data_IF_340918147164
#
_entry.id   IF_340918147164
#
_cell.length_a   1.000
_cell.length_b   1.000
_cell.length_c   1.000
_cell.angle_alpha   90.00
_cell.angle_beta   90.00
_cell.angle_gamma   90.00
#
_symmetry.space_group_name_H-M   'P 1'
#
loop_
_entity.id
_entity.type
_entity.pdbx_description
1 polymer ?
#
# COMPACT_ATOMS: atom_id res chain seq x y z
N UNK A 1 14.47 -15.26 -30.65
CA UNK A 1 13.95 -16.35 -30.98
C UNK A 1 12.48 -16.68 -29.82
N UNK A 2 12.60 -15.85 -28.68
CA UNK A 2 11.44 -15.74 -27.94
C UNK A 2 10.71 -14.30 -28.18
N UNK A 3 9.41 -14.16 -27.39
CA UNK A 3 8.24 -13.03 -27.36
C UNK A 3 8.32 -13.52 -26.11
N UNK A 4 8.59 -12.44 -25.24
CA UNK A 4 8.09 -12.11 -23.59
C UNK A 4 6.72 -11.27 -23.38
N UNK A 5 5.87 -11.49 -23.18
CA UNK A 5 4.42 -10.99 -22.99
C UNK A 5 4.84 -10.33 -21.34
N UNK A 6 4.51 -8.72 -21.42
CA UNK A 6 5.21 -7.41 -20.21
C UNK A 6 4.10 -6.80 -20.30
N UNK A 7 3.67 -6.19 -18.85
CA UNK A 7 2.69 -5.11 -19.42
C UNK A 7 3.18 -4.20 -18.20
N UNK A 8 2.35 -2.79 -18.43
CA UNK A 8 3.31 -1.35 -17.85
C UNK A 8 3.20 -1.78 -16.62
N UNK A 9 3.33 -2.65 -15.69
CA UNK A 9 3.19 -2.91 -14.42
C UNK A 9 4.20 -4.11 -13.58
N UNK A 10 5.27 -4.30 -14.64
CA UNK A 10 5.79 -5.48 -14.70
C UNK A 10 7.12 -4.61 -14.56
N UNK A 11 8.37 -4.89 -13.79
CA UNK A 11 9.32 -4.99 -13.48
C UNK A 11 10.58 -6.22 -13.24
N UNK A 12 11.54 -5.80 -14.15
CA UNK A 12 12.87 -7.11 -14.46
C UNK A 12 13.48 -6.87 -12.77
N UNK A 13 13.55 -8.03 -12.36
CA UNK A 13 14.08 -8.35 -11.34
C UNK A 13 15.64 -8.67 -11.05
N UNK A 14 16.20 -9.12 -12.73
CA UNK A 14 16.98 -9.91 -13.23
C UNK A 14 17.70 -9.07 -14.20
N UNK A 15 19.12 -8.62 -14.49
CA UNK A 15 19.47 -8.06 -15.92
C UNK A 15 19.25 -9.08 -17.28
N UNK A 16 18.86 -8.33 -18.01
CA UNK A 16 18.06 -8.86 -19.10
C UNK A 16 19.04 -9.40 -19.81
N UNK A 17 20.09 -9.64 -19.96
CA UNK A 17 21.40 -10.40 -20.36
C UNK A 17 21.46 -11.89 -19.99
N UNK A 18 20.48 -11.92 -18.49
CA UNK A 18 20.30 -13.34 -17.83
C UNK A 18 19.26 -14.20 -18.41
N UNK A 19 18.45 -13.23 -19.16
CA UNK A 19 17.06 -13.35 -19.62
C UNK A 19 17.54 -13.74 -20.69
N UNK A 20 18.05 -13.19 -21.93
CA UNK A 20 18.69 -13.92 -22.87
C UNK A 20 19.25 -14.79 -23.05
N UNK A 21 20.68 -15.29 -21.85
CA UNK A 21 21.21 -16.61 -21.64
C UNK A 21 20.11 -17.83 -21.76
N UNK A 22 19.32 -17.19 -20.91
CA UNK A 22 18.70 -18.98 -20.06
C UNK A 22 17.65 -18.78 -21.44
N UNK A 23 17.03 -18.21 -22.44
CA UNK A 23 16.19 -18.35 -23.26
C UNK A 23 16.77 -18.90 -24.10
N UNK A 24 18.09 -18.95 -24.51
CA UNK A 24 19.14 -18.92 -25.99
C UNK A 24 19.95 -20.35 -25.22
N UNK A 25 19.61 -20.97 -24.23
CA UNK A 25 20.40 -22.19 -23.96
C UNK A 25 18.85 -22.92 -24.07
N UNK A 26 17.67 -22.52 -24.29
CA UNK A 26 16.34 -23.38 -24.24
C UNK A 26 15.52 -22.92 -25.61
N UNK A 27 16.14 -23.08 -26.89
CA UNK A 27 15.83 -22.37 -27.99
C UNK A 27 14.50 -22.39 -28.55
N UNK A 28 14.01 -23.99 -27.86
CA UNK A 28 12.66 -24.68 -28.54
C UNK A 28 11.87 -24.64 -27.15
N UNK A 29 11.94 -24.13 -26.29
CA UNK A 29 11.32 -24.49 -24.68
C UNK A 29 9.63 -22.98 -24.84
N UNK A 30 8.87 -23.22 -25.10
CA UNK A 30 8.01 -22.37 -23.89
C UNK A 30 7.35 -22.55 -23.20
N UNK A 31 7.37 -20.94 -22.48
CA UNK A 31 7.55 -21.11 -20.84
C UNK A 31 6.10 -20.37 -21.05
N UNK A 32 5.00 -21.45 -20.38
CA UNK A 32 3.52 -20.67 -20.29
C UNK A 32 3.17 -21.72 -19.09
N UNK A 33 2.17 -21.32 -17.95
CA UNK A 33 1.55 -21.69 -17.47
C UNK A 33 0.24 -22.66 -17.97
N UNK A 34 -0.23 -23.54 -18.17
CA UNK A 34 -0.88 -24.58 -19.09
C UNK A 34 -1.75 -26.07 -18.51
N UNK A 35 -2.49 -25.58 -17.61
CA UNK A 35 -3.28 -26.85 -16.92
C UNK A 35 -4.59 -27.35 -17.31
N UNK A 36 -4.91 -28.54 -17.27
CA UNK A 36 -6.27 -28.55 -17.77
C UNK A 36 -7.31 -27.98 -16.76
N UNK A 37 -8.42 -28.40 -17.30
CA UNK A 37 -9.83 -27.44 -16.68
C UNK A 37 -9.97 -28.96 -15.17
N UNK A 38 -9.29 -29.52 -14.86
CA UNK A 38 -9.71 -30.65 -14.29
C UNK A 38 -8.65 -30.49 -13.20
N UNK A 39 -7.47 -29.95 -13.25
CA UNK A 39 -6.22 -29.55 -12.84
C UNK A 39 -6.18 -28.36 -11.79
N UNK A 40 -6.59 -27.41 -12.32
CA UNK A 40 -7.11 -25.75 -11.98
C UNK A 40 -7.85 -25.44 -10.74
N UNK A 41 -7.09 -25.87 -9.29
CA UNK A 41 -7.79 -25.11 -8.21
C UNK A 41 -8.12 -24.26 -7.48
N UNK A 42 -7.50 -22.83 -8.73
CA UNK A 42 -7.83 -21.59 -8.35
C UNK A 42 -9.35 -20.97 -9.20
N UNK A 43 -10.23 -21.80 -9.45
CA UNK A 43 -11.33 -21.08 -10.39
C UNK A 43 -12.59 -21.08 -9.08
N UNK A 44 -12.91 -19.84 -8.38
CA UNK A 44 -13.97 -19.81 -7.42
C UNK A 44 -14.89 -19.94 -8.37
N UNK A 45 -16.54 -20.44 -8.21
CA UNK A 45 -17.84 -20.25 -8.37
C UNK A 45 -18.37 -20.97 -10.08
N UNK A 46 -17.08 -22.28 -9.97
CA UNK A 46 -17.96 -23.40 -11.05
C UNK A 46 -17.53 -22.95 -12.35
N UNK A 47 -17.21 -21.48 -12.56
CA UNK A 47 -16.54 -21.57 -14.09
C UNK A 47 -15.40 -22.02 -14.89
N UNK A 48 -14.97 -22.48 -14.17
CA UNK A 48 -13.75 -23.57 -14.95
C UNK A 48 -14.20 -24.43 -16.04
N UNK A 49 -14.91 -25.24 -16.14
CA UNK A 49 -15.46 -25.91 -17.17
C UNK A 49 -16.74 -25.15 -18.32
N UNK A 50 -17.57 -24.32 -16.99
CA UNK A 50 -18.28 -23.40 -18.22
C UNK A 50 -17.99 -22.25 -18.68
N UNK A 51 -16.64 -21.98 -18.69
CA UNK A 51 -15.93 -20.85 -19.33
C UNK A 51 -15.60 -20.89 -20.56
N UNK A 52 -15.61 -22.46 -20.87
CA UNK A 52 -15.24 -23.27 -22.13
C UNK A 52 -16.63 -23.46 -23.12
N UNK A 53 -17.61 -24.25 -22.33
CA UNK A 53 -19.04 -24.08 -22.52
C UNK A 53 -20.34 -23.36 -22.57
N UNK A 54 -20.58 -22.14 -21.90
CA UNK A 54 -21.01 -21.27 -22.57
C UNK A 54 -20.60 -20.29 -22.78
N UNK A 55 -21.48 -18.96 -23.38
CA UNK A 55 -20.91 -17.77 -23.73
C UNK A 55 -21.18 -16.33 -23.21
N UNK A 56 -20.27 -15.92 -23.13
CA UNK A 56 -20.06 -14.91 -22.14
C UNK A 56 -19.89 -12.90 -23.26
N UNK A 57 -21.20 -13.01 -23.42
CA UNK A 57 -20.97 -11.96 -24.57
C UNK A 57 -21.04 -10.49 -23.37
N UNK A 58 -21.34 -10.43 -22.31
CA UNK A 58 -21.26 -8.96 -21.37
C UNK A 58 -20.01 -8.87 -20.47
N UNK A 59 -19.48 -7.96 -20.50
CA UNK A 59 -18.37 -7.68 -19.04
C UNK A 59 -18.88 -7.51 -18.13
N UNK A 60 -17.94 -8.69 -17.50
CA UNK A 60 -18.44 -9.29 -16.07
C UNK A 60 -18.13 -7.95 -14.95
N UNK A 61 -17.27 -7.31 -15.44
CA UNK A 61 -16.89 -5.92 -14.63
C UNK A 61 -17.52 -4.55 -14.76
N UNK A 62 -18.28 -4.55 -16.09
CA UNK A 62 -19.38 -3.53 -16.45
C UNK A 62 -20.91 -3.48 -16.25
N UNK A 63 -21.03 -4.86 -16.58
CA UNK A 63 -22.09 -5.39 -16.86
C UNK A 63 -22.82 -6.38 -16.12
N UNK A 64 -22.13 -6.37 -14.86
CA UNK A 64 -22.24 -7.51 -13.96
C UNK A 64 -23.52 -8.85 -13.74
N UNK A 65 -24.96 -7.48 -13.53
CA UNK A 65 -26.21 -8.42 -13.46
C UNK A 65 -26.50 -8.75 -14.86
N UNK A 66 -26.32 -7.80 -16.01
CA UNK A 66 -26.42 -9.11 -17.58
C UNK A 66 -25.97 -10.22 -17.33
N UNK A 67 -24.26 -10.30 -16.89
CA UNK A 67 -23.49 -11.61 -17.06
C UNK A 67 -24.17 -12.49 -15.95
N UNK A 68 -24.56 -12.31 -14.81
CA UNK A 68 -25.06 -13.40 -13.78
C UNK A 68 -26.30 -13.73 -14.29
N UNK A 69 -27.21 -13.06 -14.98
CA UNK A 69 -28.41 -13.49 -15.50
C UNK A 69 -28.49 -14.28 -16.71
N UNK A 70 -27.72 -14.06 -17.49
CA UNK A 70 -27.25 -14.39 -18.62
C UNK A 70 -26.84 -16.20 -19.07
N UNK A 71 -25.96 -15.90 -17.82
CA UNK A 71 -25.26 -17.73 -17.36
C UNK A 71 -26.11 -17.80 -17.02
N UNK A 72 -27.13 -18.13 -15.65
CA UNK A 72 -28.34 -18.66 -15.44
C UNK A 72 -29.23 -19.26 -16.17
N UNK A 73 -29.33 -18.47 -17.23
CA UNK A 73 -30.19 -18.51 -18.26
C UNK A 73 -29.56 -19.53 -19.18
N UNK A 74 -28.64 -19.87 -19.51
CA UNK A 74 -27.73 -21.02 -20.76
C UNK A 74 -27.88 -22.01 -19.59
N UNK A 75 -27.64 -21.53 -18.24
CA UNK A 75 -27.88 -23.03 -17.19
C UNK A 75 -29.14 -23.75 -16.93
N UNK A 76 -30.03 -22.57 -17.14
CA UNK A 76 -31.07 -23.31 -16.89
C UNK A 76 -31.87 -24.23 -18.75
N UNK A 77 -31.57 -23.29 -19.57
CA UNK A 77 -31.78 -24.15 -20.96
C UNK A 77 -30.92 -24.87 -21.75
N UNK A 78 -29.80 -25.82 -20.34
CA UNK A 78 -28.93 -26.63 -20.77
C UNK A 78 -28.34 -26.21 -22.20
N UNK A 79 -27.54 -24.96 -21.91
CA UNK A 79 -27.17 -24.91 -23.65
C UNK A 79 -25.94 -24.93 -23.61
N UNK A 80 -24.96 -25.75 -24.33
CA UNK A 80 -23.73 -25.79 -24.44
C UNK A 80 -22.94 -25.42 -25.77
N UNK A 81 -22.18 -25.13 -25.70
CA UNK A 81 -21.47 -25.25 -27.39
C UNK A 81 -19.99 -25.87 -27.50
N UNK A 82 -19.80 -26.44 -28.57
CA UNK A 82 -18.51 -27.63 -28.68
C UNK A 82 -17.16 -26.64 -28.82
N UNK A 83 -16.13 -27.17 -28.52
CA UNK A 83 -14.90 -26.19 -28.69
C UNK A 83 -14.37 -26.76 -29.93
N UNK A 84 -13.93 -25.77 -30.53
CA UNK A 84 -13.13 -26.84 -31.75
C UNK A 84 -12.33 -27.99 -31.80
N UNK A 85 -12.42 -28.53 -32.90
CA UNK A 85 -11.99 -29.89 -33.16
C UNK A 85 -10.70 -29.71 -33.05
N UNK A 86 -10.35 -30.89 -32.11
CA UNK A 86 -8.79 -30.97 -31.79
C UNK A 86 -8.00 -30.43 -30.56
N UNK A 87 -9.21 -29.33 -30.09
CA UNK A 87 -8.29 -28.59 -28.85
C UNK A 87 -9.09 -28.91 -27.54
N UNK A 88 -7.70 -29.34 -26.67
CA UNK A 88 -8.53 -29.60 -25.29
C UNK A 88 -8.02 -28.11 -24.34
N UNK A 89 -9.06 -27.79 -23.89
CA UNK A 89 -9.10 -26.70 -22.66
C UNK A 89 -7.89 -26.36 -21.81
N UNK A 90 -6.96 -25.79 -21.73
CA UNK A 90 -6.37 -25.57 -21.12
C UNK A 90 -6.47 -24.13 -19.85
N UNK A 91 -5.83 -23.71 -19.12
CA UNK A 91 -5.60 -22.62 -18.18
C UNK A 91 -4.40 -21.98 -17.88
N UNK A 92 -4.41 -20.57 -17.57
CA UNK A 92 -3.23 -20.44 -16.65
C UNK A 92 -3.17 -19.02 -16.64
N UNK A 93 -1.42 -18.80 -16.50
CA UNK A 93 -1.58 -17.04 -16.60
C UNK A 93 -1.53 -16.71 -17.30
N UNK A 94 -1.63 -15.34 -17.78
CA UNK A 94 -1.96 -14.42 -18.77
C UNK A 94 0.08 -14.04 -19.35
N UNK A 95 0.99 -14.68 -18.71
CA UNK A 95 1.77 -13.99 -18.56
C UNK A 95 2.70 -14.94 -18.81
N UNK A 96 3.25 -15.30 -20.17
CA UNK A 96 3.77 -16.12 -20.90
C UNK A 96 4.82 -15.90 -21.80
N UNK A 97 6.12 -16.56 -21.91
CA UNK A 97 7.09 -16.39 -23.16
C UNK A 97 7.45 -17.71 -23.89
N UNK A 98 6.80 -17.31 -25.08
CA UNK A 98 6.60 -18.24 -26.52
C UNK A 98 7.87 -18.01 -26.86
N UNK A 99 8.41 -19.07 -27.92
CA UNK A 99 9.19 -19.19 -29.18
C UNK A 99 8.23 -18.83 -30.08
N UNK A 100 9.13 -18.03 -30.77
CA UNK A 100 8.23 -17.17 -32.27
C UNK A 100 7.99 -18.47 -33.22
N UNK A 101 8.70 -19.21 -33.12
CA UNK A 101 7.94 -20.54 -34.19
C UNK A 101 6.26 -21.04 -33.45
N UNK A 102 5.95 -21.04 -32.20
CA UNK A 102 4.81 -21.26 -31.60
C UNK A 102 4.01 -19.93 -32.02
N UNK A 103 4.43 -19.20 -31.66
CA UNK A 103 3.66 -17.90 -31.77
C UNK A 103 3.42 -17.27 -33.22
N UNK A 104 4.44 -17.96 -34.21
CA UNK A 104 3.93 -17.84 -36.04
C UNK A 104 2.98 -18.76 -36.05
N UNK A 105 2.89 -20.33 -35.44
CA UNK A 105 2.01 -21.07 -35.54
C UNK A 105 0.52 -20.91 -35.28
N UNK A 106 0.65 -19.86 -33.92
CA UNK A 106 -0.84 -20.02 -33.93
C UNK A 106 -1.54 -18.78 -34.43
N UNK A 107 -0.74 -17.62 -34.54
CA UNK A 107 -1.32 -16.19 -35.38
C UNK A 107 -1.33 -16.07 -36.90
N UNK A 108 -0.58 -17.82 -37.38
CA UNK A 108 -0.80 -17.55 -39.24
C UNK A 108 -1.15 -19.10 -39.38
N UNK A 109 -2.06 -19.97 -38.05
CA UNK A 109 -2.59 -20.65 -38.49
C UNK A 109 -3.87 -20.59 -39.78
N UNK A 110 -4.23 -21.73 -40.44
CA UNK A 110 -5.68 -21.36 -41.31
C UNK A 110 -7.34 -21.69 -40.33
N UNK A 111 -6.95 -22.15 -39.13
CA UNK A 111 -8.05 -22.36 -38.53
C UNK A 111 -7.85 -21.04 -37.34
N UNK A 112 -7.05 -20.62 -37.53
CA UNK A 112 -7.07 -19.17 -36.45
C UNK A 112 -8.45 -18.82 -36.43
N UNK A 113 -8.91 -17.84 -37.42
CA UNK A 113 -10.65 -17.49 -37.46
C UNK A 113 -11.41 -18.06 -36.64
N UNK A 114 -11.28 -19.46 -36.81
CA UNK A 114 -12.16 -20.56 -35.66
C UNK A 114 -12.08 -20.75 -34.83
N UNK A 115 -10.69 -20.25 -34.10
CA UNK A 115 -10.00 -20.32 -32.99
C UNK A 115 -10.56 -18.76 -32.17
N UNK A 116 -10.58 -17.96 -33.05
CA UNK A 116 -10.86 -16.27 -32.66
C UNK A 116 -12.17 -16.14 -32.42
N UNK A 117 -12.89 -16.63 -32.92
CA UNK A 117 -14.56 -17.01 -33.06
C UNK A 117 -14.65 -17.31 -31.90
N UNK A 118 -14.67 -18.68 -31.57
CA UNK A 118 -14.72 -19.34 -30.23
C UNK A 118 -14.06 -18.67 -29.34
N UNK A 119 -12.50 -17.94 -29.04
CA UNK A 119 -12.26 -17.51 -27.64
C UNK A 119 -12.71 -16.20 -27.70
N UNK A 120 -13.03 -15.22 -28.37
CA UNK A 120 -13.56 -14.15 -28.76
C UNK A 120 -15.22 -14.21 -27.41
N UNK A 121 -15.63 -15.18 -27.04
CA UNK A 121 -16.89 -15.46 -26.22
C UNK A 121 -16.78 -16.46 -25.07
N UNK A 122 -15.58 -16.70 -24.49
CA UNK A 122 -14.51 -17.01 -23.33
C UNK A 122 -14.95 -16.75 -22.55
N UNK A 123 -15.18 -16.51 -21.13
CA UNK A 123 -14.82 -15.55 -20.28
C UNK A 123 -13.14 -15.90 -20.01
N UNK A 124 -12.80 -14.15 -19.50
CA UNK A 124 -11.12 -14.09 -19.65
C UNK A 124 -10.38 -14.80 -20.84
N UNK A 125 -10.78 -14.45 -21.72
CA UNK A 125 -9.66 -15.37 -22.96
C UNK A 125 -8.11 -15.08 -22.94
N UNK A 126 -7.83 -14.05 -22.14
CA UNK A 126 -6.03 -14.38 -22.09
C UNK A 126 -5.64 -15.16 -21.34
N UNK A 127 -6.19 -15.79 -20.19
CA UNK A 127 -6.47 -17.33 -19.64
C UNK A 127 -6.06 -18.18 -20.47
N UNK A 128 -6.92 -18.17 -21.32
CA UNK A 128 -7.08 -19.41 -21.69
C UNK A 128 -6.47 -19.66 -23.51
N UNK A 129 -6.73 -18.69 -24.56
CA UNK A 129 -6.12 -18.65 -25.52
C UNK A 129 -4.79 -19.31 -25.87
N UNK A 130 -3.62 -18.29 -25.14
CA UNK A 130 -2.45 -18.96 -25.90
C UNK A 130 -2.12 -20.40 -24.77
N UNK A 131 -2.98 -20.34 -23.76
CA UNK A 131 -2.61 -21.62 -22.89
C UNK A 131 -3.13 -22.83 -23.29
N UNK A 132 -4.27 -22.72 -24.02
CA UNK A 132 -5.00 -23.79 -25.16
C UNK A 132 -4.01 -24.14 -26.67
N UNK A 133 -3.67 -23.22 -26.82
CA UNK A 133 -3.11 -23.03 -28.69
C UNK A 133 -1.84 -23.69 -28.49
N UNK A 134 -1.17 -23.35 -27.48
CA UNK A 134 0.17 -23.58 -27.04
C UNK A 134 0.60 -25.12 -27.39
N UNK A 135 -0.88 -25.81 -26.45
CA UNK A 135 -0.87 -26.92 -26.29
C UNK A 135 -0.53 -27.79 -28.01
N UNK A 136 -1.18 -27.41 -28.55
CA UNK A 136 -1.37 -27.56 -30.19
C UNK A 136 -0.75 -27.40 -31.18
N UNK A 137 0.27 -26.26 -30.61
CA UNK A 137 1.68 -25.80 -31.65
C UNK A 137 2.85 -25.87 -30.94
N UNK A 138 2.90 -26.13 -29.64
CA UNK A 138 4.35 -26.12 -29.09
C UNK A 138 4.72 -27.51 -29.14
N UNK A 139 6.59 -27.68 -29.29
CA UNK A 139 7.38 -28.89 -29.19
C UNK A 139 7.27 -29.45 -28.01
N UNK A 140 7.73 -28.14 -27.55
CA UNK A 140 8.14 -28.37 -25.63
C UNK A 140 7.64 -27.48 -24.98
N UNK A 141 6.67 -27.87 -24.13
CA UNK A 141 6.44 -26.76 -22.81
C UNK A 141 6.62 -26.83 -21.72
N UNK A 142 7.33 -25.86 -20.80
CA UNK A 142 7.71 -26.02 -19.48
C UNK A 142 6.33 -25.03 -18.95
N UNK A 143 5.52 -25.59 -18.02
CA UNK A 143 4.21 -25.45 -17.73
C UNK A 143 4.65 -24.40 -16.13
N UNK A 144 4.97 -23.07 -16.38
CA UNK A 144 5.53 -22.10 -15.44
C UNK A 144 5.35 -20.78 -16.74
N UNK A 145 5.68 -19.66 -15.42
CA UNK A 145 5.85 -18.79 -15.44
C UNK A 145 7.19 -18.01 -15.26
N UNK A 146 7.94 -17.36 -15.97
CA UNK A 146 8.85 -16.12 -15.72
C UNK A 146 8.93 -15.37 -14.94
N UNK A 147 7.32 -15.10 -15.03
CA UNK A 147 7.03 -14.04 -14.28
C UNK A 147 6.49 -14.09 -12.90
N UNK A 148 6.78 -13.54 -11.68
CA UNK A 148 6.79 -13.45 -10.36
C UNK A 148 5.10 -12.60 -10.23
N UNK A 149 4.36 -13.93 -10.15
CA UNK A 149 3.27 -12.80 -9.94
C UNK A 149 2.05 -13.96 -8.38
N UNK A 150 1.71 -12.79 -7.63
CA UNK A 150 1.30 -13.42 -6.29
C UNK A 150 -0.40 -12.85 -6.24
N UNK A 151 -1.58 -13.85 -6.11
CA UNK A 151 -2.95 -13.90 -6.22
C UNK A 151 -3.31 -13.95 -4.92
N UNK A 152 -4.41 -12.91 -4.53
CA UNK A 152 -5.04 -13.46 -3.06
C UNK A 152 -5.78 -14.85 -3.34
N UNK A 153 -6.85 -15.24 -2.44
CA UNK A 153 -7.70 -16.40 -2.15
C UNK A 153 -9.19 -16.17 -3.61
N UNK A 154 -9.45 -14.84 -3.92
CA UNK A 154 -10.32 -14.05 -4.96
C UNK A 154 -9.38 -14.13 -6.35
N UNK A 155 -8.21 -14.70 -6.30
CA UNK A 155 -7.63 -14.68 -7.91
C UNK A 155 -7.40 -12.78 -8.47
N UNK A 156 -7.44 -12.21 -7.10
CA UNK A 156 -6.73 -11.14 -7.73
C UNK A 156 -5.33 -10.55 -7.46
N UNK A 157 -4.51 -10.15 -8.35
CA UNK A 157 -2.61 -10.12 -8.12
C UNK A 157 -2.87 -9.19 -7.14
N UNK A 158 -1.50 -9.33 -6.07
CA UNK A 158 -1.35 -8.46 -4.86
C UNK A 158 -0.35 -7.31 -5.96
N UNK A 159 -0.47 -6.11 -5.16
CA UNK A 159 0.61 -5.16 -5.78
C UNK A 159 2.10 -5.04 -4.62
N UNK A 160 3.01 -5.14 -5.40
CA UNK A 160 4.10 -4.86 -4.38
C UNK A 160 4.97 -3.58 -4.48
N UNK A 161 4.82 -3.08 -3.36
CA UNK A 161 5.76 -1.98 -2.90
C UNK A 161 6.85 -1.54 -2.23
N UNK A 162 7.53 -0.56 -1.90
CA UNK A 162 8.79 -0.29 -1.57
C UNK A 162 9.41 -0.91 -0.89
N UNK A 163 8.49 -1.68 0.29
CA UNK A 163 8.78 -2.56 1.67
C UNK A 163 8.97 -3.60 1.08
N UNK A 164 8.28 -4.49 -0.30
CA UNK A 164 8.66 -5.35 -0.95
C UNK A 164 10.22 -5.75 -1.46
N UNK A 165 11.02 -4.42 -1.62
CA UNK A 165 12.58 -4.45 -1.83
C UNK A 165 13.27 -5.93 -1.45
N UNK A 166 13.39 -5.98 -0.24
CA UNK A 166 13.84 -7.35 -0.13
C UNK A 166 13.38 -8.68 -0.12
N UNK A 167 11.94 -8.85 -0.35
CA UNK A 167 11.65 -10.38 -0.96
C UNK A 167 11.59 -10.17 -2.11
N UNK A 168 11.52 -9.32 -3.11
CA UNK A 168 11.74 -9.28 -4.60
C UNK A 168 13.45 -9.65 -5.02
N UNK A 169 14.42 -9.08 -4.12
CA UNK A 169 15.48 -9.30 -4.31
C UNK A 169 15.92 -10.85 -3.93
N UNK A 170 15.22 -11.58 -3.44
CA UNK A 170 15.14 -12.99 -2.99
C UNK A 170 14.45 -14.14 -4.16
N UNK A 171 13.90 -13.28 -4.88
CA UNK A 171 12.87 -13.80 -6.29
C UNK A 171 14.12 -14.56 -7.11
N UNK A 172 13.69 -15.68 -7.67
CA UNK A 172 14.29 -16.27 -8.51
C UNK A 172 13.88 -15.98 -10.23
N UNK A 173 12.53 -14.91 -10.00
CA UNK A 173 11.92 -14.79 -11.28
C UNK A 173 12.79 -13.56 -12.70
N UNK A 174 12.82 -13.78 -13.73
CA UNK A 174 13.26 -12.78 -14.17
C UNK A 174 12.68 -11.60 -13.93
N UNK A 175 10.87 -11.59 -14.09
CA UNK A 175 10.32 -10.15 -13.59
C UNK A 175 9.05 -10.22 -12.73
N UNK A 176 8.98 -9.28 -12.28
CA UNK A 176 7.53 -9.59 -11.00
C UNK A 176 6.69 -8.79 -11.49
N UNK A 177 5.45 -8.54 -11.25
CA UNK A 177 4.21 -7.94 -11.49
C UNK A 177 2.86 -8.58 -10.35
N UNK A 178 2.43 -7.56 -9.74
CA UNK A 178 2.17 -6.13 -10.63
C UNK A 178 3.06 -5.23 -9.36
N UNK A 179 3.49 -4.12 -10.04
CA UNK A 179 4.18 -3.13 -8.99
C UNK A 179 3.58 -2.32 -9.13
N UNK A 180 3.58 -1.22 -7.93
CA UNK A 180 2.67 -0.25 -8.12
C UNK A 180 3.53 1.15 -8.41
N UNK A 181 2.33 2.06 -9.44
CA UNK A 181 3.69 2.71 -10.37
C UNK A 181 4.53 4.14 -9.17
N UNK A 182 4.06 4.06 -8.11
CA UNK A 182 4.62 5.08 -7.28
C UNK A 182 6.02 4.62 -6.46
N UNK A 183 6.02 3.43 -6.38
CA UNK A 183 7.45 2.16 -5.72
C UNK A 183 8.48 2.70 -6.11
N UNK A 184 8.83 4.16 -6.11
CA UNK A 184 10.19 4.55 -6.63
C UNK A 184 11.39 3.84 -6.33
N UNK A 185 11.48 3.23 -4.91
CA UNK A 185 12.45 2.87 -3.93
C UNK A 185 12.73 0.71 -4.95
N UNK A 186 12.13 0.64 -5.47
CA UNK A 186 11.80 -0.94 -6.59
C UNK A 186 12.15 -0.67 -7.71
N UNK A 187 11.72 0.92 -8.08
CA UNK A 187 12.06 0.79 -9.68
C UNK A 187 13.53 1.85 -9.69
N UNK A 188 14.04 2.23 -8.38
CA UNK A 188 15.62 2.73 -8.71
C UNK A 188 16.38 1.56 -8.51
N UNK A 189 16.13 0.84 -7.63
CA UNK A 189 16.71 -0.56 -6.73
C UNK A 189 16.99 -1.85 -8.19
N UNK A 190 16.47 -1.80 -8.93
CA UNK A 190 16.34 -2.58 -10.20
C UNK A 190 16.30 -2.67 -11.28
N UNK A 191 16.07 -1.09 -11.84
CA UNK A 191 16.63 -0.18 -13.07
C UNK A 191 17.68 0.58 -13.62
N UNK A 192 18.81 0.90 -11.98
CA UNK A 192 20.02 1.27 -12.10
C UNK A 192 20.89 0.50 -11.38
N UNK A 193 20.71 -0.31 -10.75
CA UNK A 193 21.82 -1.25 -10.04
C UNK A 193 21.31 -2.81 -10.01
N UNK A 194 21.20 -2.98 -11.49
CA UNK A 194 21.19 -4.84 -11.61
C UNK A 194 21.83 -5.76 -11.42
N UNK A 195 23.22 -5.51 -11.12
CA UNK A 195 24.09 -6.22 -10.99
C UNK A 195 24.04 -6.66 -9.02
N UNK A 196 23.54 -6.05 -8.68
CA UNK A 196 23.63 -6.83 -7.12
C UNK A 196 22.73 -7.80 -7.23
N UNK A 197 21.73 -8.07 -8.36
CA UNK A 197 20.95 -9.10 -8.58
C UNK A 197 21.11 -10.35 -9.10
N UNK A 198 22.43 -10.66 -9.95
CA UNK A 198 22.87 -11.52 -10.15
C UNK A 198 22.39 -13.28 -9.75
N UNK A 199 21.48 -13.73 -10.15
CA UNK A 199 21.60 -14.93 -9.64
C UNK A 199 21.49 -16.12 -11.20
N UNK A 200 22.09 -16.74 -11.13
CA UNK A 200 22.17 -18.10 -11.74
C UNK A 200 21.43 -19.08 -11.26
N UNK A 201 20.02 -19.09 -11.22
CA UNK A 201 19.53 -20.11 -10.48
C UNK A 201 17.72 -19.87 -11.36
N UNK A 202 17.21 -20.99 -11.46
CA UNK A 202 16.62 -21.52 -11.73
C UNK A 202 15.24 -21.08 -11.36
N UNK A 203 14.35 -20.20 -12.06
CA UNK A 203 13.01 -19.57 -11.39
C UNK A 203 12.34 -20.89 -10.72
N UNK A 204 12.18 -20.09 -9.33
CA UNK A 204 11.39 -21.17 -8.97
C UNK A 204 10.32 -20.19 -8.09
N UNK A 205 8.84 -20.26 -8.35
CA UNK A 205 7.43 -19.40 -7.73
C UNK A 205 7.40 -19.70 -5.81
N UNK A 206 7.79 -21.28 -5.99
CA UNK A 206 7.47 -21.70 -5.11
C UNK A 206 8.20 -21.50 -3.38
N UNK A 207 9.74 -20.98 -3.98
CA UNK A 207 10.33 -20.47 -2.68
C UNK A 207 10.06 -19.14 -2.23
N UNK A 208 9.17 -18.55 -3.26
CA UNK A 208 8.49 -17.20 -2.73
C UNK A 208 7.40 -17.53 -2.09
N UNK A 209 6.53 -18.30 -2.78
CA UNK A 209 5.01 -18.73 -1.76
C UNK A 209 5.21 -19.08 -0.25
N UNK A 210 6.06 -19.56 -0.08
CA UNK A 210 6.60 -19.73 1.46
C UNK A 210 7.15 -18.79 2.32
N UNK A 211 7.27 -17.33 1.66
CA UNK A 211 7.77 -15.89 2.37
C UNK A 211 6.87 -15.47 2.21
N UNK A 212 6.23 -15.57 1.25
CA UNK A 212 5.10 -14.61 1.46
C UNK A 212 3.39 -15.30 2.26
N UNK A 213 3.48 -16.54 2.69
CA UNK A 213 2.42 -17.47 3.67
C UNK A 213 3.47 -17.08 5.07
N UNK A 214 4.98 -17.19 5.09
CA UNK A 214 5.12 -16.64 6.21
C UNK A 214 5.31 -15.34 6.85
N UNK A 215 4.88 -14.64 5.87
CA UNK A 215 5.20 -12.67 6.17
C UNK A 215 3.89 -12.67 6.87
N UNK A 216 2.66 -13.09 5.63
CA UNK A 216 1.03 -13.20 5.68
C UNK A 216 0.77 -13.42 7.55
N UNK A 217 1.28 -14.71 7.69
CA UNK A 217 0.84 -15.24 9.19
C UNK A 217 1.54 -14.12 9.68
N UNK A 218 2.76 -13.93 9.94
CA UNK A 218 3.08 -12.98 11.17
C UNK A 218 1.85 -11.74 11.54
N UNK A 219 1.91 -11.01 10.38
CA UNK A 219 0.81 -10.59 10.31
C UNK A 219 -0.53 -10.40 11.04
N UNK A 220 -1.29 -11.84 10.40
CA UNK A 220 -2.29 -12.07 11.15
C UNK A 220 -2.39 -11.99 12.55
N UNK A 221 -0.73 -12.38 13.08
CA UNK A 221 -0.73 -13.31 14.42
C UNK A 221 -0.80 -11.08 15.36
N UNK A 222 -0.97 -10.10 14.88
CA UNK A 222 -0.26 -9.23 15.40
C UNK A 222 1.25 -8.74 15.49
N UNK A 223 2.14 -9.64 14.34
CA UNK A 223 3.70 -9.49 14.54
C UNK A 223 4.05 -8.43 13.23
N UNK A 224 4.82 -7.63 13.24
CA UNK A 224 5.41 -7.21 12.10
C UNK A 224 5.57 -8.29 10.84
N UNK A 225 4.67 -7.50 9.77
CA UNK A 225 4.85 -8.43 8.80
C UNK A 225 4.79 -7.49 7.61
N UNK A 226 4.66 -7.89 6.07
CA UNK A 226 4.69 -7.58 4.46
C UNK A 226 3.33 -6.70 4.70
N UNK A 227 2.94 -5.93 4.24
CA UNK A 227 1.62 -5.62 3.74
C UNK A 227 1.42 -6.11 2.28
N UNK A 228 0.71 -7.57 2.35
CA UNK A 228 0.42 -8.28 1.34
C UNK A 228 -1.07 -8.13 1.05
N UNK A 229 -1.28 -6.87 -0.02
CA UNK A 229 -2.83 -6.79 -0.76
C UNK A 229 -2.24 -6.96 -2.06
N UNK A 230 -3.86 -7.11 -2.42
CA UNK A 230 -4.22 -6.91 -3.99
C UNK A 230 -4.40 -5.44 -4.32
N UNK A 231 -4.91 -5.05 -3.44
CA UNK A 231 -4.71 -3.41 -3.64
C UNK A 231 -5.06 -2.69 -2.36
N UNK A 232 -5.05 -1.41 -2.33
CA UNK A 232 -5.17 -0.81 -1.19
C UNK A 232 -6.85 -1.06 -1.10
N UNK A 233 -7.17 -0.60 0.62
CA UNK A 233 -8.59 -0.64 0.94
C UNK A 233 -9.10 0.64 -0.12
N UNK A 234 -10.32 0.29 -0.13
CA UNK A 234 -10.86 1.58 -0.87
C UNK A 234 -10.40 2.73 -0.22
N UNK A 235 -10.98 4.31 -0.71
CA UNK A 235 -10.54 5.12 0.09
C UNK A 235 -11.69 5.51 1.17
N UNK A 236 -12.68 5.07 1.03
CA UNK A 236 -13.89 5.37 1.78
C UNK A 236 -14.25 3.75 2.66
N UNK A 237 -13.44 3.10 2.64
CA UNK A 237 -13.51 1.91 3.59
C UNK A 237 -12.83 2.21 5.18
N UNK A 238 -13.86 2.09 5.90
CA UNK A 238 -13.28 2.71 7.39
C UNK A 238 -12.81 0.66 7.96
N UNK A 239 -11.86 0.94 8.80
CA UNK A 239 -11.31 -0.17 9.10
C UNK A 239 -11.54 -0.60 10.45
N UNK A 240 -12.93 0.19 11.48
CA UNK A 240 -13.07 0.02 12.66
C UNK A 240 -12.26 0.59 13.68
N UNK A 241 -12.43 0.30 15.22
CA UNK A 241 -11.50 0.74 15.87
C UNK A 241 -10.12 0.23 16.03
N UNK A 242 -8.87 1.30 16.30
CA UNK A 242 -7.41 0.42 15.99
C UNK A 242 -7.04 -0.33 16.94
N UNK A 243 -6.47 -1.07 16.93
CA UNK A 243 -6.02 -2.64 17.97
C UNK A 243 -5.13 -2.32 19.10
N UNK A 244 -4.94 -1.23 18.94
CA UNK A 244 -4.13 -0.41 21.04
C UNK A 244 -3.92 0.92 21.08
N UNK A 245 -4.32 1.38 22.00
CA UNK A 245 -4.36 2.95 22.35
C UNK A 245 -2.85 3.92 21.48
N UNK A 246 -2.80 4.63 21.22
CA UNK A 246 -1.71 5.64 20.82
C UNK A 246 -1.90 7.52 21.30
N UNK A 247 -0.51 7.88 21.38
CA UNK A 247 -0.71 9.27 21.43
C UNK A 247 -0.49 10.51 20.58
N UNK A 248 -1.34 11.33 20.10
CA UNK A 248 -1.32 12.48 19.01
C UNK A 248 -1.12 13.77 19.66
N UNK A 249 0.38 14.67 19.00
CA UNK A 249 0.45 15.33 19.60
C UNK A 249 0.67 16.93 18.40
N UNK A 250 -0.02 17.60 19.30
CA UNK A 250 -0.16 19.17 18.36
C UNK A 250 0.50 20.47 19.17
N UNK A 251 1.41 20.81 18.33
CA UNK A 251 2.12 21.97 19.01
C UNK A 251 2.93 21.93 19.94
N UNK A 252 3.38 20.85 19.76
CA UNK A 252 4.59 20.41 21.00
C UNK A 252 5.89 20.38 20.69
N UNK A 253 6.34 20.21 19.03
CA UNK A 253 7.92 20.30 18.77
C UNK A 253 7.41 21.77 17.73
N UNK A 254 6.48 22.07 17.82
CA UNK A 254 6.75 23.99 17.72
C UNK A 254 7.12 24.60 18.82
N UNK A 255 6.77 23.95 20.11
CA UNK A 255 7.69 25.19 21.42
C UNK A 255 8.59 24.56 22.09
N UNK A 256 8.86 23.21 22.01
CA UNK A 256 10.10 22.52 22.54
C UNK A 256 10.85 22.24 21.17
N UNK A 257 12.37 22.50 21.71
CA UNK A 257 13.14 22.02 20.82
C UNK A 257 13.45 19.84 21.18
N UNK A 258 13.68 19.56 20.38
CA UNK A 258 14.05 17.82 20.51
C UNK A 258 12.50 17.21 21.50
N UNK A 259 11.29 17.47 21.19
CA UNK A 259 10.27 17.16 22.40
C UNK A 259 10.38 15.36 21.80
N UNK A 260 10.61 15.07 20.34
CA UNK A 260 10.62 13.51 20.23
C UNK A 260 11.51 12.89 20.61
N UNK A 261 12.85 12.57 21.03
CA UNK A 261 13.27 12.22 21.89
C UNK A 261 13.27 12.05 23.16
N UNK A 262 13.36 13.56 23.51
CA UNK A 262 12.93 13.89 24.87
C UNK A 262 11.92 12.59 25.47
N UNK A 263 10.47 12.78 24.79
CA UNK A 263 9.18 11.91 25.36
C UNK A 263 10.13 10.61 25.20
N UNK A 264 10.32 9.91 24.25
CA UNK A 264 11.03 8.79 23.81
C UNK A 264 12.04 8.28 25.18
N UNK A 265 12.89 9.38 25.53
CA UNK A 265 13.36 8.56 26.67
C UNK A 265 12.88 8.70 28.22
N UNK A 266 11.56 9.62 28.09
CA UNK A 266 10.81 9.65 29.56
C UNK A 266 9.99 8.68 29.44
N UNK A 267 9.35 7.88 28.54
CA UNK A 267 7.95 7.01 28.31
C UNK A 267 8.28 5.47 28.43
N UNK A 268 9.42 5.48 27.12
CA UNK A 268 9.84 4.22 26.15
C UNK A 268 9.02 3.82 25.17
N UNK A 269 8.17 4.96 24.65
CA UNK A 269 7.41 4.85 23.72
C UNK A 269 7.86 5.04 22.64
N UNK A 270 7.93 4.32 21.08
CA UNK A 270 8.15 5.27 19.83
C UNK A 270 7.16 6.19 19.33
N UNK A 271 8.15 8.02 19.16
CA UNK A 271 7.47 8.91 19.00
C UNK A 271 7.95 8.68 17.73
N UNK A 272 7.01 9.36 16.80
CA UNK A 272 7.24 9.53 15.36
C UNK A 272 7.22 10.86 15.14
N UNK A 273 7.76 11.68 14.26
CA UNK A 273 7.31 13.13 13.83
C UNK A 273 6.09 12.64 12.97
N UNK A 274 5.55 13.80 12.02
CA UNK A 274 4.48 13.82 11.46
C UNK A 274 4.30 12.51 10.24
N UNK A 275 3.18 11.96 10.95
CA UNK A 275 3.12 10.78 10.29
C UNK A 275 2.22 11.07 9.05
N UNK A 276 1.31 12.23 8.82
CA UNK A 276 0.64 12.88 7.79
C UNK A 276 1.54 14.08 7.32
N UNK A 277 2.39 14.23 7.18
CA UNK A 277 2.76 15.51 6.65
C UNK A 277 2.73 15.52 4.44
N UNK A 278 2.74 16.39 3.81
CA UNK A 278 2.54 16.44 3.04
C UNK A 278 3.56 15.50 1.83
N UNK A 279 4.49 15.98 2.69
CA UNK A 279 5.79 15.03 1.80
C UNK A 279 6.74 13.42 1.81
N UNK A 280 5.89 12.96 2.79
CA UNK A 280 5.98 11.64 3.31
C UNK A 280 5.94 11.50 4.72
N UNK A 281 5.99 10.28 4.96
CA UNK A 281 5.54 9.74 7.15
C UNK A 281 7.12 9.88 7.41
N UNK A 282 7.26 10.73 8.60
CA UNK A 282 7.86 11.15 9.24
C UNK A 282 8.47 9.56 10.30
N UNK A 283 8.44 8.13 10.16
CA UNK A 283 8.73 7.56 11.31
C UNK A 283 9.83 7.74 12.22
N UNK A 284 9.92 7.46 13.35
CA UNK A 284 11.12 7.42 14.01
C UNK A 284 12.56 7.02 13.84
N UNK A 285 13.15 7.53 14.14
CA UNK A 285 14.82 7.81 13.61
C UNK A 285 15.20 7.86 12.29
N UNK A 286 14.12 8.29 11.46
CA UNK A 286 14.29 8.47 10.27
C UNK A 286 14.35 7.47 9.27
N UNK A 287 13.55 6.55 9.72
CA UNK A 287 13.40 5.03 8.93
C UNK A 287 12.67 5.64 7.87
N UNK A 288 13.31 4.44 6.89
CA UNK A 288 12.31 4.62 5.69
C UNK A 288 10.57 3.59 5.53
N UNK A 289 10.87 2.93 6.02
CA UNK A 289 10.05 1.64 6.39
C UNK A 289 9.71 1.49 7.55
N UNK A 290 8.66 1.13 8.16
CA UNK A 290 8.33 0.99 9.76
C UNK A 290 7.75 -0.59 9.86
N UNK A 291 8.98 -1.37 10.82
CA UNK A 291 9.21 -2.94 10.90
C UNK A 291 8.93 -3.66 9.40
N UNK A 292 9.70 -3.06 8.06
CA UNK A 292 9.55 -3.86 7.43
C UNK A 292 8.06 -4.37 6.32
N UNK A 293 6.89 -3.28 7.31
CA UNK A 293 5.77 -3.04 6.68
C UNK A 293 5.17 -1.94 5.71
N UNK A 294 5.53 -1.10 6.13
CA UNK A 294 4.86 0.45 5.29
C UNK A 294 6.22 1.24 4.99
N UNK A 295 6.16 1.51 3.85
CA UNK A 295 7.36 2.76 3.25
C UNK A 295 6.33 4.00 4.10
N UNK A 296 7.96 5.24 3.65
CA UNK A 296 7.17 6.13 4.23
C UNK A 296 6.88 7.22 2.95
N UNK A 297 6.33 6.57 2.16
CA UNK A 297 5.81 7.40 0.67
C UNK A 297 4.53 8.12 0.82
N UNK A 298 3.69 9.37 1.11
CA UNK A 298 3.12 9.90 1.39
C UNK A 298 1.71 9.37 0.23
N UNK A 299 2.12 9.27 -1.06
CA UNK A 299 1.11 8.34 -2.29
C UNK A 299 0.48 7.30 -1.65
N UNK A 300 1.43 6.56 -0.87
CA UNK A 300 1.11 5.39 -0.38
C UNK A 300 0.34 5.38 0.46
N UNK A 301 0.29 6.61 1.99
CA UNK A 301 -0.53 6.51 2.39
C UNK A 301 -1.88 7.14 2.42
N UNK A 302 -1.46 8.57 1.78
CA UNK A 302 -3.00 9.10 1.13
C UNK A 302 -3.80 8.10 0.23
N UNK A 303 -3.48 7.34 0.00
CA UNK A 303 -4.26 6.27 -0.88
C UNK A 303 -5.76 5.91 0.50
N UNK A 304 -5.50 5.46 0.93
CA UNK A 304 -6.35 5.59 2.60
C UNK A 304 -5.64 5.85 3.72
N UNK A 305 -5.50 6.99 4.25
CA UNK A 305 -4.70 7.74 5.26
C UNK A 305 -5.51 6.86 6.93
N UNK A 306 -7.40 6.52 6.30
CA UNK A 306 -7.84 5.58 7.67
C UNK A 306 -6.90 4.27 7.59
N UNK A 307 -6.95 3.65 6.87
CA UNK A 307 -6.48 2.34 6.60
C UNK A 307 -5.22 2.19 7.08
N UNK A 308 -4.26 3.21 6.69
CA UNK A 308 -2.55 3.09 6.62
C UNK A 308 -2.54 3.23 8.68
N UNK A 309 -3.24 4.40 9.42
CA UNK A 309 -3.21 4.47 10.60
C UNK A 309 -3.57 3.17 11.57
N UNK A 310 -4.50 2.77 10.55
CA UNK A 310 -5.23 1.02 11.21
C UNK A 310 -4.10 0.36 11.57
N UNK A 311 -3.24 0.10 10.08
CA UNK A 311 -2.09 -1.42 10.14
C UNK A 311 -1.09 -1.03 10.70
N UNK A 312 -0.28 0.61 10.87
CA UNK A 312 0.46 0.76 11.70
C UNK A 312 0.35 0.34 13.25
N UNK A 313 -1.07 1.06 13.51
CA UNK A 313 -1.41 0.65 15.58
C UNK A 313 -1.23 -1.04 15.34
N UNK A 314 -2.07 -1.65 14.51
CA UNK A 314 -2.25 -3.13 14.42
C UNK A 314 -0.87 -4.09 14.20
N UNK A 315 0.60 -2.95 13.23
CA UNK A 315 1.53 -3.96 13.36
C UNK A 315 2.19 -3.65 13.97
N UNK A 316 2.08 -2.39 15.17
CA UNK A 316 2.92 -2.06 15.88
C UNK A 316 2.16 -2.56 17.63
N UNK A 317 1.15 -3.17 17.69
CA UNK A 317 0.48 -2.92 18.89
C UNK A 317 0.82 -3.64 19.98
N UNK A 318 2.51 -4.06 20.05
CA UNK A 318 2.79 -4.58 21.34
C UNK A 318 3.92 -3.20 21.57
N UNK A 319 3.49 -2.47 21.32
CA UNK A 319 4.68 -0.95 21.59
C UNK A 319 3.70 0.38 21.66
N UNK A 320 3.66 1.03 22.43
CA UNK A 320 3.07 2.28 22.57
C UNK A 320 3.51 3.19 21.13
N UNK A 321 2.76 3.98 20.03
CA UNK A 321 2.90 4.80 19.30
C UNK A 321 2.52 6.03 19.44
N UNK A 322 3.11 7.33 19.64
CA UNK A 322 2.96 8.60 19.22
C UNK A 322 3.54 9.15 17.96
N UNK A 323 2.90 10.36 17.52
CA UNK A 323 3.08 10.93 16.56
C UNK A 323 2.60 12.33 16.78
N UNK A 324 3.57 13.27 16.03
CA UNK A 324 2.80 14.63 15.62
C UNK A 324 1.84 14.59 14.41
N UNK A 325 0.62 15.49 14.57
CA UNK A 325 -0.52 15.76 14.10
C UNK A 325 -0.76 16.98 14.04
N UNK A 326 -0.64 18.33 13.04
CA UNK A 326 -1.20 19.53 13.32
C UNK A 326 -2.51 19.92 11.92
N UNK A 327 -2.25 21.30 11.76
CA UNK A 327 -2.64 22.22 10.56
C UNK A 327 -1.97 21.99 9.40
N UNK A 328 -1.24 21.53 9.10
CA UNK A 328 -0.13 21.48 8.30
C UNK A 328 -0.23 20.17 7.28
N UNK A 329 -0.63 19.14 8.46
CA UNK A 329 -0.70 17.69 8.11
C UNK A 329 -1.74 17.62 7.37
N UNK A 330 -2.51 16.20 6.52
CA UNK A 330 -3.27 15.59 5.60
C UNK A 330 -4.72 15.25 6.55
N UNK A 331 -5.53 16.47 6.70
CA UNK A 331 -6.38 16.28 7.32
C UNK A 331 -7.54 15.03 6.96
N UNK A 332 -7.64 14.50 6.43
CA UNK A 332 -8.61 13.08 6.14
C UNK A 332 -8.19 12.43 7.03
N UNK A 333 -7.37 12.36 8.05
CA UNK A 333 -7.32 10.92 9.03
C UNK A 333 -8.01 11.85 10.57
N UNK A 334 -8.36 13.61 10.61
CA UNK A 334 -8.84 13.82 11.92
C UNK A 334 -9.73 13.03 12.46
N UNK A 335 -11.05 13.12 11.66
CA UNK A 335 -12.21 12.36 11.71
C UNK A 335 -12.22 11.00 12.33
N UNK A 336 -11.39 10.23 12.06
CA UNK A 336 -11.02 8.63 12.43
C UNK A 336 -10.13 8.76 13.87
N UNK A 337 -8.98 9.84 13.99
CA UNK A 337 -8.59 10.10 14.97
C UNK A 337 -9.68 10.29 16.47
N UNK A 338 -10.34 11.57 15.89
CA UNK A 338 -11.42 12.09 16.92
C UNK A 338 -12.26 10.78 17.19
N UNK A 339 -12.90 9.82 16.99
CA UNK A 339 -13.66 8.89 16.34
C UNK A 339 -13.30 7.56 17.58
N UNK A 340 -11.95 7.34 17.34
CA UNK A 340 -10.99 6.51 18.00
C UNK A 340 -11.07 6.63 19.25
N UNK A 341 -11.54 5.55 20.14
CA UNK A 341 -11.28 5.87 21.48
C UNK A 341 -9.98 5.16 22.34
N UNK A 342 -9.22 4.74 21.05
CA UNK A 342 -7.89 4.27 21.55
C UNK A 342 -7.17 5.26 21.35
N UNK A 343 -7.40 6.44 21.01
CA UNK A 343 -6.67 7.38 20.30
C UNK A 343 -6.69 8.60 21.85
N UNK A 344 -5.36 9.18 22.39
CA UNK A 344 -5.32 10.29 22.72
C UNK A 344 -4.05 11.45 22.38
N UNK A 345 -5.26 12.48 22.51
CA UNK A 345 -4.78 13.83 21.83
C UNK A 345 -4.81 14.65 22.53
N UNK A 346 -3.32 15.40 22.46
CA UNK A 346 -3.36 16.22 23.32
C UNK A 346 -2.72 17.86 21.95
N UNK A 347 -3.29 18.80 22.48
CA UNK A 347 -3.09 19.89 21.50
C UNK A 347 -2.80 21.18 22.46
N UNK A 348 -1.75 21.78 21.78
CA UNK A 348 -1.38 23.30 22.27
C UNK A 348 -1.77 23.90 21.20
N UNK A 349 -3.03 24.86 21.18
CA UNK A 349 -3.36 25.86 19.88
C UNK A 349 -2.74 27.00 19.73
N UNK A 350 -2.79 27.46 18.46
CA UNK A 350 -2.32 28.41 18.28
C UNK A 350 -0.99 28.14 17.98
N UNK A 351 0.04 27.08 18.60
CA UNK A 351 1.38 26.93 18.44
C UNK A 351 2.34 27.07 17.02
N UNK A 352 1.20 26.78 15.95
CA UNK A 352 1.12 26.93 14.31
C UNK A 352 2.04 28.45 13.97
N UNK A 353 1.87 28.89 15.31
CA UNK A 353 2.22 30.54 14.72
C UNK A 353 4.28 30.92 14.70
N UNK A 354 4.37 29.59 15.84
CA UNK A 354 6.01 29.91 16.42
C UNK A 354 6.82 29.85 15.18
N UNK A 355 6.51 28.41 13.85
CA UNK A 355 7.33 28.21 12.59
C UNK A 355 6.70 29.84 12.01
N UNK A 356 6.26 29.96 11.96
CA UNK A 356 5.57 31.16 10.75
C UNK A 356 6.59 32.31 11.36
N UNK A 357 6.38 32.70 12.78
CA UNK A 357 7.57 33.62 13.84
C UNK A 357 8.75 33.68 13.11
N UNK A 358 9.48 32.24 13.06
CA UNK A 358 11.01 31.83 12.82
C UNK A 358 11.25 31.97 11.81
N UNK A 359 10.34 31.38 10.55
CA UNK A 359 10.40 31.80 9.22
C UNK A 359 11.03 33.05 8.67
N UNK A 360 12.06 33.28 7.51
CA UNK A 360 12.45 34.17 6.75
C UNK A 360 11.16 34.41 5.76
N UNK A 361 9.67 34.07 5.46
CA UNK A 361 9.15 34.88 4.74
C UNK A 361 8.49 36.30 5.22
N UNK A 362 8.49 36.63 3.72
CA UNK A 362 8.15 37.87 3.89
C UNK A 362 6.57 37.99 4.76
N UNK A 363 6.21 39.39 5.37
CA UNK A 363 4.57 39.41 5.82
C UNK A 363 3.84 39.24 5.24
N UNK A 364 3.45 39.48 3.66
CA UNK A 364 2.37 39.35 3.17
C UNK A 364 2.54 37.29 2.75
N UNK A 365 2.96 36.65 2.93
CA UNK A 365 3.14 35.08 2.30
C UNK A 365 2.77 34.87 3.95
N UNK A 366 3.57 34.98 5.07
CA UNK A 366 3.49 34.76 6.76
C UNK A 366 1.38 35.21 6.78
N UNK A 367 1.23 36.28 6.58
CA UNK A 367 -0.10 36.02 6.88
C UNK A 367 -1.12 35.42 6.29
N UNK A 368 -0.91 35.34 4.80
CA UNK A 368 -1.24 34.23 4.12
C UNK A 368 -1.41 33.04 4.37
N UNK A 369 -0.66 32.33 5.24
CA UNK A 369 -0.13 31.16 6.07
C UNK A 369 -0.72 30.78 6.98
N UNK A 370 -0.74 31.88 7.61
CA UNK A 370 -1.41 31.89 9.25
C UNK A 370 -3.16 32.24 8.93
N UNK A 371 -3.60 32.61 7.92
CA UNK A 371 -5.06 32.97 7.85
C UNK A 371 -5.44 31.41 7.27
N UNK A 372 -4.43 30.74 6.46
CA UNK A 372 -4.74 29.46 6.32
C UNK A 372 -4.96 28.47 7.61
N UNK A 373 -3.42 28.05 8.10
CA UNK A 373 -3.64 27.22 9.35
C UNK A 373 -4.56 27.55 10.39
N UNK A 374 -4.50 29.17 10.63
CA UNK A 374 -5.56 29.29 11.73
C UNK A 374 -6.98 28.40 11.34
N UNK A 375 -7.72 28.68 9.76
CA UNK A 375 -8.88 27.52 9.55
C UNK A 375 -8.14 26.35 9.98
N UNK A 376 -7.75 26.20 9.18
CA UNK A 376 -7.60 24.51 9.28
C UNK A 376 -7.62 24.15 11.11
N UNK A 377 -7.15 24.74 11.91
CA UNK A 377 -7.06 24.37 13.39
C UNK A 377 -8.18 24.66 14.16
N UNK A 378 -8.91 25.97 13.37
CA UNK A 378 -10.74 26.19 13.87
C UNK A 378 -11.25 24.82 13.58
N UNK A 379 -11.42 24.52 12.09
CA UNK A 379 -12.16 22.99 12.08
C UNK A 379 -11.50 21.91 12.12
N UNK A 380 -10.30 21.34 13.04
CA UNK A 380 -9.86 20.67 13.31
C UNK A 380 -10.05 20.54 14.83
N UNK A 381 -10.28 21.60 15.46
CA UNK A 381 -10.52 21.80 16.78
C UNK A 381 -12.15 21.44 17.31
N UNK A 382 -13.08 22.12 16.16
CA UNK A 382 -14.36 21.69 15.85
C UNK A 382 -14.43 20.16 16.09
N UNK A 383 -13.83 19.38 15.44
CA UNK A 383 -14.14 18.06 15.42
C UNK A 383 -13.37 17.50 16.59
N UNK A 384 -12.76 18.09 17.10
CA UNK A 384 -12.53 17.03 18.26
C UNK A 384 -13.44 17.52 19.27
N UNK A 385 -14.06 18.37 19.44
CA UNK A 385 -14.64 19.08 20.69
C UNK A 385 -16.29 18.84 19.98
N UNK A 386 -16.34 18.13 18.82
CA UNK A 386 -17.97 17.40 18.66
C UNK A 386 -18.15 16.12 19.61
N UNK A 387 -19.82 16.22 19.27
CA UNK A 387 -19.88 14.99 20.21
C UNK A 387 -20.01 13.42 20.15
N UNK A 388 -19.65 13.38 18.75
CA UNK A 388 -19.71 11.85 18.74
C UNK A 388 -17.60 11.32 18.50
N UNK A 389 -16.90 12.97 19.61
CA UNK A 389 -15.44 12.14 19.59
C UNK A 389 -15.71 11.29 20.84
N UNK A 390 -15.27 10.07 20.37
CA UNK A 390 -14.88 9.14 21.24
C UNK A 390 -12.92 9.26 21.99
N UNK A 391 -12.34 9.68 21.47
CA UNK A 391 -10.89 9.69 21.60
C UNK A 391 -10.77 10.53 22.93
N UNK A 392 -9.54 10.42 23.63
CA UNK A 392 -9.22 11.22 25.11
C UNK A 392 -8.50 12.66 24.19
N UNK A 393 -9.39 13.62 24.75
CA UNK A 393 -9.12 14.62 24.53
C UNK A 393 -8.40 15.86 25.27
N UNK A 394 -7.40 16.68 24.83
CA UNK A 394 -7.12 17.79 25.75
C UNK A 394 -6.42 18.54 25.11
N UNK A 395 -6.84 19.84 25.18
CA UNK A 395 -6.55 21.22 24.69
C UNK A 395 -6.33 22.24 25.50
N UNK A 396 -5.14 22.90 25.55
CA UNK A 396 -4.58 23.90 26.08
C UNK A 396 -4.55 25.35 25.04
N UNK A 397 -4.59 26.42 24.84
CA UNK A 397 -4.15 27.42 24.61
C UNK A 397 -2.33 27.49 24.59
N UNK A 398 -1.76 28.04 23.87
CA UNK A 398 -0.73 28.55 23.85
C UNK A 398 0.32 29.19 24.91
N UNK A 399 -0.56 30.24 25.83
CA UNK A 399 -0.05 31.00 26.92
C UNK A 399 -0.59 30.20 27.95
N UNK A 400 -2.06 29.46 28.09
CA UNK A 400 -2.30 28.71 29.20
C UNK A 400 -0.95 27.72 29.62
N UNK A 401 -0.71 26.63 28.09
CA UNK A 401 0.49 25.73 28.50
C UNK A 401 1.70 26.41 28.56
N UNK A 402 2.06 27.71 28.35
CA UNK A 402 3.29 28.08 28.73
C UNK A 402 3.76 28.47 30.12
N UNK A 403 2.82 29.06 30.33
CA UNK A 403 2.54 29.64 31.74
C UNK A 403 2.97 28.15 33.04
N UNK A 404 2.01 27.09 32.54
CA UNK A 404 2.24 26.07 33.56
C UNK A 404 2.83 24.27 32.84
N UNK A 405 3.35 24.74 32.30
CA UNK A 405 3.77 23.36 31.50
C UNK A 405 3.74 21.77 32.37
N UNK A 406 4.10 21.92 33.43
CA UNK A 406 4.77 20.69 34.25
C UNK A 406 3.25 19.93 34.53
N UNK A 407 2.38 20.24 34.89
CA UNK A 407 0.96 19.73 35.05
C UNK A 407 0.50 18.56 34.26
N UNK A 408 0.56 19.48 32.69
CA UNK A 408 0.45 19.29 31.60
C UNK A 408 0.98 17.82 30.59
N UNK A 409 2.62 17.93 31.03
CA UNK A 409 3.45 17.83 30.57
C UNK A 409 3.66 16.23 31.22
N UNK A 410 3.23 15.71 32.56
CA UNK A 410 3.11 14.88 33.78
C UNK A 410 2.20 14.08 33.72
N UNK A 411 0.99 14.81 33.38
CA UNK A 411 -0.17 14.09 32.90
C UNK A 411 -0.25 13.41 32.18
N UNK A 412 0.37 13.61 30.68
CA UNK A 412 0.59 13.22 29.21
C UNK A 412 1.88 11.69 29.59
N UNK A 413 3.16 11.76 30.53
CA UNK A 413 3.81 10.87 31.07
C UNK A 413 2.91 9.76 31.69
N UNK A 414 1.65 10.36 32.14
CA UNK A 414 1.24 9.21 33.35
C UNK A 414 0.36 8.42 32.29
N UNK A 415 -0.15 8.84 31.38
CA UNK A 415 -0.90 8.12 30.59
C UNK A 415 -0.47 6.97 29.51
N UNK A 416 1.38 7.29 29.00
CA UNK A 416 1.70 6.86 28.02
C UNK A 416 2.93 5.82 29.03
N UNK A 417 3.46 6.01 29.90
CA UNK A 417 4.44 5.33 30.51
C UNK A 417 3.68 3.98 31.13
N UNK A 418 4.39 2.63 30.50
CA UNK A 418 3.87 1.69 31.36
C UNK A 418 4.51 1.27 32.93
N UNK A 419 5.04 1.96 33.10
CA UNK A 419 5.33 2.55 35.20
C UNK A 419 5.24 3.36 35.10
N UNK A 420 4.60 3.27 36.50
CA UNK A 420 4.28 4.75 37.27
C UNK A 420 5.60 5.85 36.73
N UNK A 421 5.64 6.60 35.88
CA UNK A 421 6.33 7.73 35.44
C UNK A 421 6.92 8.57 36.70
N UNK A 422 7.99 8.35 36.48
CA UNK A 422 9.38 9.48 37.46
C UNK A 422 8.83 10.50 37.33
N UNK A 423 8.23 11.00 38.53
CA UNK A 423 7.83 12.80 38.49
C UNK A 423 8.89 13.56 37.82
N UNK A 424 8.16 14.34 36.91
CA UNK A 424 9.00 15.44 35.95
C UNK A 424 9.30 16.18 36.45
N UNK A 425 10.79 16.03 36.83
CA UNK A 425 11.98 17.11 37.47
C UNK A 425 11.61 18.36 36.61
N UNK A 426 11.96 18.40 35.50
CA UNK A 426 11.94 19.61 34.34
C UNK A 426 11.90 19.32 33.01
N UNK A 427 11.23 20.29 32.55
CA UNK A 427 10.40 20.34 31.26
C UNK A 427 11.37 20.64 29.91
N UNK A 428 10.68 19.95 29.06
CA UNK A 428 12.17 20.09 27.86
C UNK A 428 12.72 21.47 27.56
N UNK A 429 13.33 21.65 26.98
CA UNK A 429 13.83 23.09 26.30
C UNK A 429 12.40 23.22 25.43
N UNK A 430 12.25 24.86 26.07
CA UNK A 430 11.75 25.58 25.07
C UNK A 430 12.12 26.36 23.87
N UNK A 431 11.70 26.40 22.73
CA UNK A 431 12.32 27.36 21.88
C UNK A 431 12.22 28.94 22.06
N UNK A 432 12.83 29.75 21.35
CA UNK A 432 13.16 31.23 21.83
C UNK A 432 11.76 31.97 21.12
N UNK A 433 11.22 32.43 22.36
CA UNK A 433 10.01 33.07 21.84
C UNK A 433 9.96 34.80 21.90
N UNK A 434 11.10 35.01 22.40
CA UNK A 434 11.57 36.46 22.51
C UNK A 434 11.06 37.23 21.36
N UNK A 435 9.87 38.64 21.15
CA UNK A 435 9.21 39.27 20.38
C UNK A 435 7.95 38.42 19.64
N UNK A 436 7.68 36.97 19.97
CA UNK A 436 6.65 36.37 19.53
C UNK A 436 5.04 37.34 20.00
N UNK A 437 5.42 37.77 21.35
CA UNK A 437 3.92 38.63 21.46
C UNK A 437 3.81 39.39 20.75
N UNK A 438 4.97 40.34 20.07
CA UNK A 438 4.46 41.84 18.87
C UNK A 438 4.14 40.85 17.72
N UNK A 439 5.32 40.14 17.56
CA UNK A 439 4.69 39.07 16.09
C UNK A 439 3.36 38.92 16.22
N UNK A 440 2.44 38.06 17.14
CA UNK A 440 0.93 38.13 17.30
C UNK A 440 0.17 39.25 17.11
N UNK A 441 0.62 40.28 18.00
CA UNK A 441 -0.03 41.47 17.84
C UNK A 441 -0.07 42.57 16.45
N UNK A 442 1.00 41.75 15.85
CA UNK A 442 1.30 42.82 14.19
C UNK A 442 -0.01 41.83 13.25
N UNK A 443 0.35 40.80 13.27
CA UNK A 443 -0.64 39.70 13.05
C UNK A 443 -2.44 40.10 13.10
N UNK A 444 -2.68 40.54 14.26
CA UNK A 444 -3.84 40.82 14.82
C UNK A 444 -4.51 42.53 14.17
N UNK A 445 -3.47 42.80 14.34
CA UNK A 445 -3.21 44.70 14.12
C UNK A 445 -3.90 44.94 12.61
N UNK A 446 -3.61 43.71 11.12
CA UNK A 446 -3.80 43.96 10.33
C UNK A 446 -5.13 42.46 9.80
N UNK A 447 -6.32 42.50 10.65
CA UNK A 447 -7.04 42.16 10.37
C UNK A 447 -7.10 40.60 10.71
N UNK A 448 -6.82 39.66 11.48
CA UNK A 448 -6.56 38.49 11.49
C UNK A 448 -6.96 38.36 13.41
N UNK A 449 -8.34 37.53 13.89
CA UNK A 449 -9.33 37.24 14.43
C UNK A 449 -8.19 36.65 15.80
#
# INVERSE_FOLDING_TARGET
RHVYLASGSCLPLRPVEELVEYLEDRPRTDFIESATTADVPWTVGGLDRERFTLRFPFSWKRQRFLFDKFVDLQRRLKLKRKMPKGLVPHMGSQWWCLTRQTLTAILQGADRPEYDAYFRRVWIPDESYFQTLARQFSTNIESRSLTLSKFDFQGKPHIFYDDHLQLLRRSDCFVARKIWPHASRLYEAFLTDPAGAMKRTEPNPGKIDRIFAKAVERRTRGRPGLYMHSRFPNEDWENGVTAAPYSVFQGFTEIFENFEPWLTKATGARVHGHLFHPDGVEYAEGQKTLNGAMSNSAAARDYNANAFLTNLIWNTRGERQCFQFGPADNQKVIWRIAKDPNAQVSVISGAWAVPLFRSNLNFMDIRKEAARLQKVESDHLNVLRAPYAKARIRIWTMAEFIEAPMEPLQGILDEIGQTQARRLAEVPQMVDLTGFGQFLQNLKNQGMH
#
